data_IF_952785605456
#
_entry.id   IF_952785605456
#
_cell.length_a   1.000
_cell.length_b   1.000
_cell.length_c   1.000
_cell.angle_alpha   90.00
_cell.angle_beta   90.00
_cell.angle_gamma   90.00
#
_symmetry.space_group_name_H-M   'P 1'
#
loop_
_entity.id
_entity.type
_entity.pdbx_description
1 polymer ?
#
# COMPACT_ATOMS: atom_id res chain seq x y z
N UNK A 1 -10.69 -17.25 4.15
CA UNK A 1 -11.65 -15.89 3.27
C UNK A 1 -10.80 -14.53 3.66
N UNK A 2 -9.61 -14.47 3.73
CA UNK A 2 -8.68 -13.29 4.13
C UNK A 2 -7.11 -13.72 3.18
N UNK A 3 -7.27 -14.98 3.30
CA UNK A 3 -5.97 -15.24 2.49
C UNK A 3 -6.21 -14.88 1.15
N UNK A 4 -7.91 -15.17 0.58
CA UNK A 4 -7.99 -15.00 -0.58
C UNK A 4 -8.19 -13.59 -1.09
N UNK A 5 -8.71 -12.78 -0.42
CA UNK A 5 -8.42 -11.28 -0.92
C UNK A 5 -6.92 -10.76 -0.92
N UNK A 6 -6.18 -11.06 0.48
CA UNK A 6 -4.95 -11.37 0.04
C UNK A 6 -4.31 -11.11 -1.39
N UNK A 7 -4.60 -12.39 -1.63
CA UNK A 7 -4.02 -12.97 -3.18
C UNK A 7 -4.82 -12.56 -4.33
N UNK A 8 -6.07 -11.73 -3.92
CA UNK A 8 -6.27 -10.86 -5.59
C UNK A 8 -5.68 -9.43 -5.56
N UNK A 9 -5.59 -9.04 -4.13
CA UNK A 9 -4.83 -7.72 -3.85
C UNK A 9 -3.43 -7.76 -4.52
N UNK A 10 -2.98 -9.39 -4.24
CA UNK A 10 -1.50 -8.82 -4.56
C UNK A 10 -1.32 -9.23 -6.35
N UNK A 11 -2.45 -9.74 -7.03
CA UNK A 11 -2.82 -10.23 -8.30
C UNK A 11 -3.50 -8.83 -9.15
N UNK A 12 -3.87 -7.61 -8.06
CA UNK A 12 -4.33 -6.27 -8.64
C UNK A 12 -3.47 -5.54 -8.73
N UNK A 13 -2.75 -5.21 -7.66
CA UNK A 13 -1.26 -4.59 -7.30
C UNK A 13 0.09 -5.00 -8.56
N UNK A 14 -0.09 -6.34 -9.20
CA UNK A 14 0.70 -6.32 -10.43
C UNK A 14 0.29 -6.36 -11.62
N UNK A 15 -0.61 -6.12 -11.73
CA UNK A 15 -1.63 -5.79 -12.62
C UNK A 15 -1.95 -3.95 -13.21
N UNK A 16 -2.28 -3.29 -11.64
CA UNK A 16 -2.09 -2.11 -11.48
C UNK A 16 -0.43 -1.40 -12.12
N UNK A 17 0.41 -1.97 -11.35
CA UNK A 17 2.08 -1.58 -11.62
C UNK A 17 2.19 -1.84 -13.22
N UNK A 18 1.49 -3.31 -13.79
CA UNK A 18 1.80 -3.35 -15.55
C UNK A 18 1.29 -2.21 -16.54
N UNK A 19 0.17 -1.40 -15.64
CA UNK A 19 -0.49 -0.40 -16.25
C UNK A 19 -0.12 0.67 -16.11
N UNK A 20 0.51 1.11 -15.21
CA UNK A 20 1.31 2.43 -14.68
C UNK A 20 2.10 2.23 -15.50
N UNK A 21 2.87 1.66 -15.74
CA UNK A 21 4.08 1.54 -17.04
C UNK A 21 3.60 2.05 -17.95
N UNK A 22 2.72 1.64 -18.62
CA UNK A 22 2.44 1.89 -19.74
C UNK A 22 2.01 3.41 -20.31
N UNK A 23 1.29 3.62 -18.84
CA UNK A 23 0.25 5.36 -18.36
C UNK A 23 1.60 6.13 -18.28
N UNK A 24 2.46 6.03 -17.53
CA UNK A 24 3.80 6.82 -16.89
C UNK A 24 4.68 7.05 -18.11
N UNK A 25 4.66 6.17 -19.35
CA UNK A 25 5.39 6.99 -20.42
C UNK A 25 5.00 8.20 -21.12
N UNK A 26 3.17 8.25 -21.42
CA UNK A 26 2.41 9.63 -21.42
C UNK A 26 2.00 10.70 -20.57
N UNK A 27 1.48 10.19 -19.24
CA UNK A 27 1.52 11.05 -18.57
C UNK A 27 2.63 11.30 -17.31
N UNK A 28 2.39 12.22 -16.35
CA UNK A 28 3.23 12.34 -14.99
C UNK A 28 2.52 11.15 -13.82
N UNK A 29 3.35 11.07 -12.65
CA UNK A 29 2.88 10.26 -11.34
C UNK A 29 1.96 11.04 -11.01
N UNK A 30 2.01 12.00 -10.88
CA UNK A 30 0.95 13.18 -10.24
C UNK A 30 -0.06 12.81 -10.89
N UNK A 31 -0.40 13.11 -12.15
CA UNK A 31 -1.30 13.25 -12.66
C UNK A 31 -2.33 12.12 -12.50
N UNK A 32 -1.31 10.67 -12.85
CA UNK A 32 -1.96 9.45 -12.84
C UNK A 32 -2.54 9.15 -11.23
N UNK A 33 -2.16 9.74 -10.27
CA UNK A 33 -2.54 9.48 -8.99
C UNK A 33 -3.61 10.26 -8.87
N UNK A 34 -3.63 11.74 -8.84
CA UNK A 34 -4.93 11.96 -8.87
C UNK A 34 -6.21 11.83 -9.15
N UNK A 35 -5.97 11.00 -11.04
CA UNK A 35 -7.32 10.73 -11.33
C UNK A 35 -7.67 9.41 -10.38
N UNK A 36 -6.47 8.50 -9.51
CA UNK A 36 -6.65 7.49 -8.76
C UNK A 36 -7.48 7.84 -8.03
N UNK A 37 -7.15 8.89 -7.18
CA UNK A 37 -7.58 9.26 -6.12
C UNK A 37 -8.99 9.36 -5.95
N UNK A 38 -9.69 10.92 -7.11
CA UNK A 38 -10.29 11.41 -7.39
C UNK A 38 -11.69 9.81 -7.76
N UNK A 39 -11.00 9.06 -8.55
CA UNK A 39 -11.90 8.15 -8.74
C UNK A 39 -12.52 7.17 -7.35
N UNK A 40 -11.48 6.77 -6.59
CA UNK A 40 -11.79 6.24 -5.57
C UNK A 40 -11.99 7.07 -4.56
N UNK A 41 -12.25 7.88 -4.25
CA UNK A 41 -13.28 9.03 -3.36
C UNK A 41 -14.47 9.09 -3.38
N UNK A 42 -14.25 8.98 -4.76
CA UNK A 42 -15.92 9.04 -4.97
C UNK A 42 -16.77 7.67 -5.13
N UNK A 43 -16.11 6.30 -5.22
CA UNK A 43 -16.42 5.23 -5.49
C UNK A 43 -16.68 4.84 -4.09
N UNK A 44 -15.58 4.73 -3.27
CA UNK A 44 -15.76 3.95 -1.48
C UNK A 44 -16.25 5.37 -0.88
N UNK A 45 -16.45 6.47 -1.01
CA UNK A 45 -17.37 7.58 -0.35
C UNK A 45 -18.59 7.36 -0.45
N UNK A 46 -18.99 7.35 -2.00
CA UNK A 46 -20.69 6.76 -1.95
C UNK A 46 -21.14 5.23 -1.61
N UNK A 47 -20.24 4.09 -1.62
CA UNK A 47 -20.50 2.73 -0.94
C UNK A 47 -20.46 3.24 0.67
N UNK A 48 -19.76 4.26 0.85
CA UNK A 48 -19.26 4.20 2.52
C UNK A 48 -20.69 5.37 3.19
N UNK A 49 -21.21 5.76 2.32
CA UNK A 49 -22.26 7.10 2.93
C UNK A 49 -23.65 5.91 3.27
N UNK A 50 -23.53 5.01 2.06
CA UNK A 50 -24.97 3.82 2.25
C UNK A 50 -24.44 2.90 3.16
N UNK A 51 -23.54 2.63 3.72
CA UNK A 51 -23.43 1.71 4.64
C UNK A 51 -22.72 1.41 6.17
N UNK A 52 -21.82 2.46 6.04
CA UNK A 52 -21.20 2.11 7.63
C UNK A 52 -20.70 4.07 7.92
N UNK A 53 -20.45 5.11 6.82
CA UNK A 53 -20.06 6.52 6.95
C UNK A 53 -20.13 6.92 8.28
N UNK A 54 -21.85 6.92 8.73
CA UNK A 54 -22.37 7.88 9.68
C UNK A 54 -21.85 7.11 11.33
N UNK A 55 -21.28 5.75 11.43
CA UNK A 55 -21.11 5.04 12.38
C UNK A 55 -19.34 5.22 12.51
N UNK A 56 -18.66 5.46 11.76
CA UNK A 56 -17.04 5.19 11.58
C UNK A 56 -16.91 6.99 11.40
N UNK A 57 -17.64 7.95 11.23
CA UNK A 57 -17.25 9.60 11.44
C UNK A 57 -17.61 9.83 13.27
N UNK A 58 -18.63 8.99 13.67
CA UNK A 58 -19.01 9.14 15.50
C UNK A 58 -17.88 8.85 16.14
N UNK A 59 -17.16 7.54 15.37
CA UNK A 59 -15.83 6.64 16.16
C UNK A 59 -14.88 8.00 15.99
N UNK A 60 -14.21 8.02 14.67
CA UNK A 60 -13.14 9.37 14.33
C UNK A 60 -13.55 10.53 15.27
N UNK A 61 -14.88 11.19 15.36
CA UNK A 61 -14.98 12.35 16.36
C UNK A 61 -14.94 12.26 17.65
N UNK A 62 -14.84 10.93 18.34
CA UNK A 62 -15.09 10.81 19.61
C UNK A 62 -13.46 10.08 20.18
N UNK A 63 -12.56 9.57 19.06
CA UNK A 63 -11.24 8.99 19.43
C UNK A 63 -10.51 9.56 18.50
N UNK A 64 -9.78 10.32 19.48
CA UNK A 64 -8.79 11.42 18.76
C UNK A 64 -7.30 11.15 18.88
N UNK A 65 -6.85 9.61 19.15
CA UNK A 65 -5.93 8.53 19.06
C UNK A 65 -6.11 7.99 17.58
N UNK A 66 -7.37 7.73 17.23
CA UNK A 66 -7.57 6.90 16.36
C UNK A 66 -7.84 7.89 14.86
N UNK A 67 -8.33 9.27 15.36
CA UNK A 67 -8.68 10.52 13.82
C UNK A 67 -7.01 10.55 13.67
N UNK A 68 -6.17 10.59 14.60
CA UNK A 68 -5.09 11.18 14.31
C UNK A 68 -4.09 9.44 13.19
N UNK A 69 -4.54 8.20 14.21
CA UNK A 69 -3.70 7.53 13.04
C UNK A 69 -4.35 7.22 11.59
N UNK A 70 -5.62 7.75 11.60
CA UNK A 70 -6.27 7.54 10.27
C UNK A 70 -5.62 8.96 9.30
N UNK A 71 -5.11 10.00 9.76
CA UNK A 71 -4.73 11.68 9.26
C UNK A 71 -3.56 10.82 9.06
N UNK A 72 -2.86 10.18 9.82
CA UNK A 72 -1.28 9.51 8.78
C UNK A 72 -1.29 8.22 8.17
N UNK A 73 -2.14 7.48 7.93
CA UNK A 73 -2.39 6.57 7.11
C UNK A 73 -2.81 7.34 5.93
N UNK A 74 -3.86 8.16 5.92
CA UNK A 74 -3.85 8.69 4.64
C UNK A 74 -2.58 10.10 4.04
N UNK A 75 -2.22 10.41 5.20
CA UNK A 75 -0.86 10.82 4.31
C UNK A 75 0.82 9.60 3.99
N UNK A 76 0.76 8.76 4.79
CA UNK A 76 1.25 7.54 4.34
C UNK A 76 1.30 7.16 2.98
N UNK A 77 -0.31 7.01 2.76
CA UNK A 77 -0.36 6.15 1.82
C UNK A 77 0.08 7.18 0.44
N UNK A 78 -0.74 8.33 0.89
CA UNK A 78 -0.50 9.31 -0.59
C UNK A 78 0.86 9.31 -0.66
N UNK A 79 2.08 9.83 0.08
CA UNK A 79 3.21 9.81 0.10
C UNK A 79 3.96 8.76 -0.37
N UNK A 80 3.25 6.97 -0.13
CA UNK A 80 3.63 6.14 -0.71
C UNK A 80 3.36 5.61 -1.94
N UNK A 81 2.28 6.13 -2.35
CA UNK A 81 1.96 6.00 -3.78
C UNK A 81 2.62 6.74 -4.82
N UNK A 82 2.95 7.99 -4.37
CA UNK A 82 3.99 8.92 -5.34
C UNK A 82 5.42 8.39 -5.21
N UNK A 83 5.71 7.78 -4.12
CA UNK A 83 7.13 7.02 -4.30
C UNK A 83 6.83 6.09 -5.28
N UNK A 84 6.32 4.71 -5.19
CA UNK A 84 6.22 3.48 -6.02
C UNK A 84 5.89 3.87 -7.49
N UNK A 85 4.89 5.33 -7.87
CA UNK A 85 4.40 5.66 -9.47
C UNK A 85 5.71 6.51 -9.59
N UNK A 86 6.31 6.78 -9.05
CA UNK A 86 7.53 7.75 -9.58
C UNK A 86 8.72 6.47 -9.83
N UNK A 87 9.09 5.77 -8.75
CA UNK A 87 10.00 4.53 -8.99
C UNK A 87 9.12 3.91 -10.27
N UNK A 88 8.63 3.66 -10.59
CA UNK A 88 7.65 2.67 -11.63
C UNK A 88 8.16 3.43 -12.82
N UNK A 89 8.08 5.00 -13.32
CA UNK A 89 8.39 5.85 -13.94
C UNK A 89 9.62 6.29 -14.38
N UNK A 90 10.68 6.06 -12.97
CA UNK A 90 11.81 6.51 -13.36
C UNK A 90 13.32 4.81 -13.74
N UNK A 91 12.25 3.34 -13.63
CA UNK A 91 12.79 2.53 -14.06
C UNK A 91 11.93 1.39 -14.57
N UNK A 92 11.31 0.69 -14.53
CA UNK A 92 10.31 -0.28 -14.89
C UNK A 92 9.00 -0.44 -13.51
N UNK A 93 7.78 -1.09 -13.71
CA UNK A 93 7.01 -1.71 -12.51
C UNK A 93 8.00 -3.10 -12.38
N UNK A 94 8.44 -3.95 -13.21
CA UNK A 94 8.80 -4.78 -12.31
C UNK A 94 10.05 -5.30 -11.39
N UNK A 95 11.40 -4.36 -11.42
CA UNK A 95 11.75 -3.96 -10.57
C UNK A 95 11.52 -3.01 -9.67
N UNK A 96 10.63 -1.90 -9.72
CA UNK A 96 10.38 -1.19 -9.02
C UNK A 96 9.20 -1.74 -7.80
N UNK A 97 8.44 -2.70 -8.24
CA UNK A 97 7.50 -3.85 -7.96
C UNK A 97 8.39 -4.85 -7.22
N UNK A 98 8.74 -5.23 -7.32
CA UNK A 98 9.68 -6.29 -6.39
C UNK A 98 10.82 -5.77 -5.75
N UNK A 99 11.77 -4.65 -5.53
CA UNK A 99 12.06 -3.68 -4.13
C UNK A 99 10.80 -3.60 -3.36
N UNK A 100 9.78 -2.41 -3.54
CA UNK A 100 8.79 -2.73 -2.87
C UNK A 100 8.25 -3.82 -2.38
N UNK A 101 8.11 -4.98 -2.81
CA UNK A 101 7.78 -6.34 -1.99
C UNK A 101 8.43 -6.55 -0.88
N UNK A 102 9.99 -5.78 -0.73
CA UNK A 102 10.38 -5.77 0.94
C UNK A 102 9.70 -4.99 1.91
N UNK A 103 8.35 -4.10 2.07
CA UNK A 103 7.56 -3.56 3.22
C UNK A 103 7.03 -4.45 4.01
N UNK A 104 6.82 -6.03 4.04
CA UNK A 104 6.63 -6.85 4.82
C UNK A 104 7.09 -6.43 5.94
N UNK A 105 8.60 -6.46 6.11
CA UNK A 105 9.89 -6.46 7.33
C UNK A 105 9.72 -5.04 7.87
N UNK A 106 9.38 -3.82 6.71
CA UNK A 106 8.93 -2.68 7.30
C UNK A 106 7.65 -2.56 8.20
N UNK A 107 6.59 -3.84 7.56
CA UNK A 107 5.43 -3.80 8.49
C UNK A 107 5.46 -4.47 10.07
N UNK A 108 6.14 -5.33 9.95
CA UNK A 108 6.73 -6.09 10.98
C UNK A 108 7.23 -5.06 12.16
N UNK A 109 8.42 -4.34 11.77
CA UNK A 109 9.13 -3.23 12.28
C UNK A 109 8.14 -2.35 13.26
N UNK A 110 7.18 -1.94 12.17
CA UNK A 110 6.64 -0.70 12.72
C UNK A 110 5.42 -1.42 13.90
N UNK A 111 4.76 -2.49 13.30
CA UNK A 111 3.34 -2.91 14.28
C UNK A 111 4.30 -3.39 15.64
N UNK A 112 5.07 -4.08 15.62
CA UNK A 112 6.05 -3.97 16.92
C UNK A 112 6.58 -2.93 17.53
N UNK A 113 6.49 -1.55 17.09
CA UNK A 113 7.92 -0.59 17.76
C UNK A 113 6.47 0.28 18.26
N UNK A 114 5.62 0.44 17.26
CA UNK A 114 4.67 1.25 17.24
C UNK A 114 3.60 1.10 18.22
N UNK A 115 3.06 -0.21 17.61
CA UNK A 115 1.57 -0.81 18.62
C UNK A 115 2.34 -1.58 19.61
N UNK A 116 3.51 -2.54 19.62
CA UNK A 116 3.81 -3.26 20.83
C UNK A 116 3.18 -4.52 20.36
N UNK A 117 2.89 -5.17 19.65
CA UNK A 117 1.99 -5.77 18.75
C UNK A 117 3.33 -6.70 17.85
N UNK A 118 3.41 -7.95 18.66
CA UNK A 118 4.78 -9.28 18.19
C UNK A 118 3.41 -10.55 17.45
N UNK A 119 4.13 -10.21 16.00
CA UNK A 119 3.50 -11.01 15.15
C UNK A 119 4.66 -11.57 15.07
N UNK A 120 5.69 -11.45 15.54
CA UNK A 120 7.18 -12.18 14.90
C UNK A 120 7.13 -13.49 15.72
N UNK A 121 7.38 -14.26 14.43
CA UNK A 121 7.82 -15.59 14.73
C UNK A 121 8.51 -16.14 13.73
N UNK A 122 9.19 -17.56 14.43
CA UNK A 122 10.35 -17.72 13.39
C UNK A 122 9.99 -18.11 12.45
N UNK A 123 8.89 -18.70 11.48
CA UNK A 123 8.30 -18.49 10.02
C UNK A 123 8.38 -17.43 9.58
N UNK A 124 8.18 -16.02 10.12
CA UNK A 124 7.61 -14.74 9.93
C UNK A 124 9.10 -14.41 9.61
N UNK A 125 10.38 -14.40 10.42
CA UNK A 125 11.57 -14.41 10.42
C UNK A 125 12.40 -15.03 9.16
N UNK A 126 12.15 -16.26 9.04
CA UNK A 126 12.99 -16.51 7.43
C UNK A 126 12.07 -16.60 6.12
N UNK A 127 10.32 -16.54 6.16
CA UNK A 127 9.78 -16.25 5.15
C UNK A 127 10.53 -14.28 4.67
N UNK A 128 10.38 -13.28 6.06
CA UNK A 128 10.89 -12.43 5.63
C UNK A 128 12.30 -12.15 4.55
N UNK A 129 13.07 -12.92 5.31
CA UNK A 129 14.55 -12.92 5.03
C UNK A 129 14.62 -13.47 3.12
N UNK A 130 13.68 -14.62 2.93
CA UNK A 130 13.55 -14.92 1.46
C UNK A 130 13.21 -14.02 0.53
N UNK A 131 11.86 -13.27 1.24
CA UNK A 131 11.33 -12.22 0.20
C UNK A 131 12.41 -11.27 0.29
N UNK A 132 13.24 -10.49 1.14
CA UNK A 132 14.47 -9.91 1.30
C UNK A 132 15.64 -10.10 0.15
N UNK A 133 15.85 -11.61 0.18
CA UNK A 133 16.97 -12.03 -0.37
C UNK A 133 16.23 -12.27 -2.32
N UNK A 134 15.21 -12.60 -2.11
CA UNK A 134 14.56 -12.73 -3.77
C UNK A 134 14.34 -11.46 -4.65
N UNK A 135 14.11 -10.42 -3.41
CA UNK A 135 13.91 -9.23 -3.89
C UNK A 135 15.49 -8.54 -4.46
N UNK A 136 16.34 -8.70 -3.93
CA UNK A 136 17.50 -8.55 -3.88
C UNK A 136 18.21 -8.75 -5.11
N UNK A 137 17.89 -9.79 -5.72
CA UNK A 137 18.38 -11.01 -6.64
C UNK A 137 17.78 -10.03 -8.08
N UNK A 138 16.47 -10.18 -7.60
CA UNK A 138 15.95 -9.29 -8.98
C UNK A 138 16.53 -7.96 -9.31
N UNK A 139 16.06 -7.82 -8.01
CA UNK A 139 16.84 -5.61 -8.31
C UNK A 139 18.01 -5.49 -8.62
N UNK A 140 18.96 -6.44 -8.35
CA UNK A 140 20.11 -6.05 -8.89
C UNK A 140 20.52 -6.94 -10.89
N UNK A 141 19.47 -7.47 -11.21
CA UNK A 141 19.41 -8.20 -12.50
C UNK A 141 18.96 -7.12 -13.34
#
# INVERSE_FOLDING_TARGET
MWFTFAILAAILWGFNYALAEKILNSISPITLLALEMIIGAILFSGISFFTTMKRDIEVLTTDSGLLLLTIAEIAIVLIASYFIATSINLKNATIAGIVELTYPLFTIIFTWFLFNQVHVNFSVIIGGLLIFIGALVIGFA
#
